data_IF_634816768815
#
_entry.id   IF_634816768815
#
_cell.length_a   1.000
_cell.length_b   1.000
_cell.length_c   1.000
_cell.angle_alpha   90.00
_cell.angle_beta   90.00
_cell.angle_gamma   90.00
#
_symmetry.space_group_name_H-M   'P 1'
#
loop_
_entity.id
_entity.type
_entity.pdbx_description
1 polymer ?
#
# COMPACT_ATOMS: atom_id res chain seq x y z
N UNK A 1 -18.32 4.85 9.13
CA UNK A 1 -18.27 5.99 9.44
C UNK A 1 -19.14 7.04 8.69
N UNK A 2 -20.21 7.97 8.97
CA UNK A 2 -20.49 8.70 8.29
C UNK A 2 -20.07 9.45 7.17
N UNK A 3 -19.36 9.80 6.83
CA UNK A 3 -18.57 10.30 5.79
C UNK A 3 -18.77 9.36 4.58
N UNK A 4 -18.26 8.04 5.01
CA UNK A 4 -17.70 6.54 3.87
C UNK A 4 -19.11 6.29 3.32
N UNK A 5 -20.26 6.54 4.28
CA UNK A 5 -21.47 6.28 3.92
C UNK A 5 -22.46 7.71 2.74
N UNK A 6 -21.70 8.56 3.12
CA UNK A 6 -22.23 9.87 2.27
C UNK A 6 -21.87 9.28 0.71
N UNK A 7 -20.34 9.34 0.99
CA UNK A 7 -19.47 8.99 -0.03
C UNK A 7 -19.85 7.72 -1.41
N UNK A 8 -20.40 6.67 -0.75
CA UNK A 8 -21.35 5.60 -0.97
C UNK A 8 -22.30 5.72 -1.74
N UNK A 9 -23.31 6.52 -0.99
CA UNK A 9 -24.26 6.92 -1.44
C UNK A 9 -24.72 7.83 -2.48
N UNK A 10 -23.42 9.07 -3.10
CA UNK A 10 -22.85 9.65 -3.46
C UNK A 10 -23.66 11.27 -3.37
N UNK A 11 -23.58 11.43 -2.07
CA UNK A 11 -24.13 12.62 -1.21
C UNK A 11 -23.03 13.37 -1.03
N UNK A 12 -22.21 14.25 -2.03
CA UNK A 12 -21.42 15.14 -1.90
C UNK A 12 -20.96 16.02 -0.68
N UNK A 13 -22.63 16.63 -1.00
CA UNK A 13 -22.45 17.67 -0.82
C UNK A 13 -23.01 17.28 0.91
N UNK A 14 -23.45 16.05 1.62
CA UNK A 14 -23.40 16.02 2.96
C UNK A 14 -21.97 15.42 3.00
N UNK A 15 -21.41 14.79 2.42
CA UNK A 15 -19.95 14.59 2.96
C UNK A 15 -19.13 15.50 3.47
N UNK A 16 -18.93 16.56 2.53
CA UNK A 16 -18.72 18.06 2.60
C UNK A 16 -19.38 18.73 3.81
N UNK A 17 -20.00 18.65 4.59
CA UNK A 17 -20.63 19.21 5.77
C UNK A 17 -19.74 18.79 6.94
N UNK A 18 -19.89 17.68 6.47
CA UNK A 18 -19.79 16.53 7.59
C UNK A 18 -17.76 17.07 8.19
N UNK A 19 -17.23 16.86 6.69
CA UNK A 19 -15.67 17.16 6.78
C UNK A 19 -15.75 18.63 7.52
N UNK A 20 -16.54 19.36 6.83
CA UNK A 20 -16.07 21.24 7.45
C UNK A 20 -16.60 20.78 9.21
N UNK A 21 -17.28 19.93 9.16
CA UNK A 21 -17.45 19.67 10.70
C UNK A 21 -16.58 19.89 11.81
N UNK A 22 -15.70 19.09 11.13
CA UNK A 22 -14.28 18.13 12.36
C UNK A 22 -13.52 19.48 12.67
N UNK A 23 -13.63 19.54 14.15
CA UNK A 23 -11.94 20.63 14.68
C UNK A 23 -10.61 19.96 13.90
N UNK A 24 -10.46 21.09 13.41
CA UNK A 24 -8.93 21.02 13.08
C UNK A 24 -7.95 20.79 14.24
N UNK A 25 -6.93 19.72 13.96
CA UNK A 25 -5.65 19.45 15.13
C UNK A 25 -4.80 19.90 15.69
N UNK A 26 -5.03 21.62 16.10
CA UNK A 26 -3.91 21.87 15.97
C UNK A 26 -2.03 21.63 16.61
N UNK A 27 -2.65 20.67 17.28
CA UNK A 27 -1.85 20.06 18.40
C UNK A 27 -1.38 18.43 18.37
N UNK A 28 -0.39 18.34 17.33
CA UNK A 28 0.13 16.82 17.17
C UNK A 28 0.23 16.54 18.79
N UNK A 29 -0.41 15.71 19.43
CA UNK A 29 -0.57 14.81 20.50
C UNK A 29 0.50 13.79 20.43
N UNK A 30 0.90 12.96 19.41
CA UNK A 30 1.83 11.71 19.43
C UNK A 30 3.31 12.52 19.11
N UNK A 31 4.03 13.65 18.66
CA UNK A 31 5.13 13.99 18.73
C UNK A 31 5.25 14.28 20.25
N UNK A 32 4.16 14.97 20.82
CA UNK A 32 4.59 15.20 22.17
C UNK A 32 4.43 14.60 23.12
N UNK A 33 3.53 13.51 23.09
CA UNK A 33 3.85 12.29 23.91
C UNK A 33 5.09 11.41 24.00
N UNK A 34 5.85 11.09 22.54
CA UNK A 34 7.15 10.84 21.84
C UNK A 34 8.20 11.53 23.25
N UNK A 35 8.22 12.56 22.78
CA UNK A 35 8.65 13.94 23.79
C UNK A 35 8.79 13.96 25.16
N UNK A 36 7.39 13.62 25.34
CA UNK A 36 7.82 13.35 26.85
C UNK A 36 7.85 12.12 27.67
N UNK A 37 8.27 11.08 26.84
CA UNK A 37 8.68 9.45 27.20
C UNK A 37 9.66 9.68 27.60
N UNK A 38 10.51 10.42 26.02
CA UNK A 38 11.99 10.23 26.17
C UNK A 38 12.28 11.13 27.43
N UNK A 39 11.61 12.75 27.92
CA UNK A 39 12.43 12.80 28.82
C UNK A 39 12.16 12.63 30.36
N UNK A 40 11.12 11.85 30.17
CA UNK A 40 10.69 10.95 31.75
C UNK A 40 11.92 9.24 31.67
N UNK A 41 12.63 9.45 30.44
CA UNK A 41 13.72 7.96 30.55
C UNK A 41 12.70 7.02 29.96
N UNK A 42 11.52 6.93 29.62
CA UNK A 42 11.13 5.99 29.05
C UNK A 42 11.82 5.41 27.94
N UNK A 43 12.54 5.55 27.01
CA UNK A 43 13.27 5.84 25.92
C UNK A 43 12.38 4.42 24.67
N UNK A 44 12.53 3.31 25.17
CA UNK A 44 11.62 2.43 24.03
C UNK A 44 10.19 2.86 23.80
N UNK A 45 9.31 3.21 24.92
CA UNK A 45 7.75 4.00 24.68
C UNK A 45 8.50 4.91 23.97
N UNK A 46 9.00 6.01 24.02
CA UNK A 46 9.46 7.22 22.92
C UNK A 46 9.64 6.38 21.77
N UNK A 47 10.15 5.59 21.50
CA UNK A 47 11.01 4.64 20.19
C UNK A 47 9.70 4.19 19.37
N UNK A 48 9.16 3.16 20.05
CA UNK A 48 7.44 2.57 19.45
C UNK A 48 6.87 3.71 19.45
N UNK A 49 6.50 5.11 20.13
CA UNK A 49 5.69 5.81 19.61
C UNK A 49 6.28 6.37 18.15
N UNK A 50 7.56 6.80 18.06
CA UNK A 50 8.09 7.25 16.84
C UNK A 50 8.10 6.19 15.60
N UNK A 51 8.34 4.94 15.76
CA UNK A 51 8.11 3.94 14.23
C UNK A 51 7.07 3.99 14.40
N UNK A 52 5.94 3.76 15.21
CA UNK A 52 4.67 4.23 14.60
C UNK A 52 3.48 4.81 14.16
N UNK A 53 4.18 6.15 13.97
CA UNK A 53 4.60 7.43 13.73
C UNK A 53 4.71 7.25 12.19
N UNK A 54 5.80 6.48 11.97
CA UNK A 54 6.74 6.39 10.82
C UNK A 54 6.24 5.19 9.95
N UNK A 55 5.29 4.47 10.16
CA UNK A 55 4.67 3.36 9.29
C UNK A 55 3.31 3.84 9.32
N UNK A 56 2.73 5.13 10.03
CA UNK A 56 1.35 5.79 9.59
C UNK A 56 1.82 7.07 8.29
N UNK A 57 2.86 7.63 8.57
CA UNK A 57 3.71 8.55 7.35
C UNK A 57 3.61 7.62 6.33
N UNK A 58 4.14 6.64 6.31
CA UNK A 58 4.14 5.85 4.76
C UNK A 58 3.09 5.50 4.18
N UNK A 59 1.87 5.16 5.19
CA UNK A 59 0.91 4.79 4.59
C UNK A 59 -0.10 5.89 4.16
N UNK A 60 -0.29 7.12 4.88
CA UNK A 60 -0.66 8.46 4.45
C UNK A 60 0.40 8.92 2.76
N UNK A 61 1.25 8.83 3.17
CA UNK A 61 2.21 8.51 1.79
C UNK A 61 1.57 8.34 0.65
N UNK A 62 1.38 6.43 1.03
CA UNK A 62 1.08 6.05 0.32
C UNK A 62 -0.40 6.49 -0.76
N UNK A 63 -1.49 6.69 0.09
CA UNK A 63 -3.06 7.17 -0.32
C UNK A 63 -2.48 8.51 -0.68
N UNK A 64 -1.92 9.43 -0.42
CA UNK A 64 -1.44 10.22 -1.37
C UNK A 64 -1.23 10.58 -2.82
N UNK A 65 0.17 9.58 -2.98
CA UNK A 65 0.92 8.95 -4.55
C UNK A 65 0.06 8.57 -5.40
N UNK A 66 -1.07 7.42 -4.46
CA UNK A 66 -2.13 6.63 -5.22
C UNK A 66 -3.30 7.41 -6.29
N UNK A 67 -3.90 8.33 -4.89
CA UNK A 67 -4.43 9.48 -5.71
C UNK A 67 -4.22 9.85 -6.69
N UNK A 68 -2.87 10.50 -6.55
CA UNK A 68 -2.30 11.55 -7.86
C UNK A 68 -1.68 10.99 -9.00
N UNK A 69 -1.74 9.05 -8.96
CA UNK A 69 -1.41 8.60 -9.96
C UNK A 69 -2.75 7.85 -10.62
N UNK A 70 -4.16 7.74 -10.05
CA UNK A 70 -5.44 7.78 -10.54
C UNK A 70 -5.94 8.83 -11.17
N UNK A 71 -5.49 9.89 -10.76
CA UNK A 71 -5.77 11.60 -11.12
C UNK A 71 -5.45 11.59 -12.49
N UNK A 72 -3.75 11.27 -12.68
CA UNK A 72 -3.08 11.45 -13.87
C UNK A 72 -3.44 9.60 -14.82
N UNK A 73 -3.71 9.03 -14.91
CA UNK A 73 -4.42 8.64 -15.45
C UNK A 73 -5.94 8.80 -16.02
N UNK A 74 -6.59 9.16 -15.39
CA UNK A 74 -7.77 9.73 -16.06
C UNK A 74 -7.50 11.01 -17.03
N UNK A 75 -6.63 11.75 -16.83
CA UNK A 75 -6.08 12.99 -17.46
C UNK A 75 -5.66 12.20 -19.05
N UNK A 76 -5.44 10.60 -18.80
CA UNK A 76 -4.25 10.31 -19.86
C UNK A 76 -3.25 10.58 -19.86
N UNK A 77 -2.63 11.10 -18.65
CA UNK A 77 -1.23 11.40 -18.23
C UNK A 77 -0.46 10.40 -18.20
N UNK A 78 -0.12 9.31 -19.30
CA UNK A 78 0.47 8.29 -18.43
C UNK A 78 1.99 7.99 -17.88
N UNK A 79 3.19 8.69 -18.16
CA UNK A 79 4.26 9.34 -18.17
C UNK A 79 4.37 10.02 -16.61
N UNK A 80 3.15 10.84 -16.32
CA UNK A 80 3.23 11.37 -14.64
C UNK A 80 2.77 10.57 -13.68
N UNK A 81 2.25 9.22 -14.28
CA UNK A 81 1.35 8.14 -13.41
C UNK A 81 2.68 6.92 -13.05
N UNK A 82 3.12 6.82 -14.29
CA UNK A 82 4.67 5.72 -13.96
C UNK A 82 5.70 6.43 -13.14
N UNK A 83 5.95 8.02 -12.88
CA UNK A 83 6.76 8.54 -12.65
C UNK A 83 6.72 8.43 -10.95
N UNK A 84 5.15 9.06 -11.05
CA UNK A 84 4.68 8.91 -9.45
C UNK A 84 4.71 7.36 -8.68
N UNK A 85 4.46 6.15 -9.33
CA UNK A 85 4.44 5.02 -9.15
C UNK A 85 6.30 4.65 -8.86
N UNK A 86 7.09 4.95 -9.63
CA UNK A 86 8.56 4.73 -9.16
C UNK A 86 9.00 5.90 -8.34
N UNK A 87 8.63 6.77 -7.72
CA UNK A 87 9.14 7.65 -7.11
C UNK A 87 8.60 7.11 -5.55
N UNK A 88 6.82 6.56 -5.73
CA UNK A 88 6.80 5.81 -4.33
C UNK A 88 7.87 4.38 -4.13
N UNK A 89 7.29 3.62 -5.22
CA UNK A 89 8.58 2.37 -4.96
C UNK A 89 10.22 3.05 -3.98
N UNK A 90 10.60 3.63 -4.73
CA UNK A 90 12.03 4.34 -3.58
C UNK A 90 11.46 4.42 -2.65
N UNK A 91 10.52 5.48 -2.21
CA UNK A 91 10.20 5.83 -0.79
C UNK A 91 9.94 4.46 0.04
N UNK A 92 9.19 3.42 -0.81
CA UNK A 92 8.58 2.68 0.64
C UNK A 92 10.28 1.81 0.91
N UNK A 93 11.03 1.22 -0.14
CA UNK A 93 12.22 1.13 -0.21
C UNK A 93 13.18 1.95 0.72
N UNK A 94 13.64 3.16 0.76
CA UNK A 94 13.96 3.81 1.50
C UNK A 94 13.29 3.53 3.04
N UNK A 95 11.98 3.88 3.11
CA UNK A 95 11.60 3.36 4.39
C UNK A 95 11.70 1.56 5.07
N UNK A 96 12.32 1.01 4.09
CA UNK A 96 12.25 -0.18 4.80
C UNK A 96 10.98 -1.15 4.35
N UNK A 97 10.26 -0.73 3.78
CA UNK A 97 8.88 -1.85 3.48
C UNK A 97 9.20 -3.45 3.03
N UNK A 98 8.22 -3.57 3.04
CA UNK A 98 8.39 -5.02 2.20
C UNK A 98 8.14 -4.96 0.56
N UNK A 99 9.52 -5.75 -0.46
CA UNK A 99 9.00 -5.46 -1.57
C UNK A 99 7.68 -5.46 -2.11
N UNK A 100 6.69 -6.38 -1.92
CA UNK A 100 5.41 -6.33 -2.48
C UNK A 100 4.32 -4.96 -2.11
N UNK A 101 5.09 -4.42 -1.26
CA UNK A 101 4.59 -3.19 -0.67
C UNK A 101 4.61 -2.27 -1.78
N UNK A 102 6.32 -1.88 -1.66
CA UNK A 102 6.94 -0.86 -2.47
C UNK A 102 6.30 -1.13 -3.95
N UNK A 103 6.20 -2.45 -4.69
CA UNK A 103 5.42 -2.93 -5.87
C UNK A 103 4.16 -2.31 -6.38
N UNK A 104 3.42 -2.60 -4.77
CA UNK A 104 1.53 -2.15 -5.41
C UNK A 104 1.83 -0.60 -6.00
N UNK A 105 2.09 0.40 -6.30
CA UNK A 105 1.83 1.76 -6.49
C UNK A 105 2.28 1.31 -7.94
N UNK A 106 3.43 0.78 -8.53
CA UNK A 106 3.73 0.39 -9.77
C UNK A 106 2.65 -0.66 -10.69
N UNK A 107 2.56 -1.78 -9.89
CA UNK A 107 1.30 -2.47 -10.37
C UNK A 107 0.14 -1.87 -11.09
N UNK A 108 -0.46 -1.25 -9.92
CA UNK A 108 -1.41 -0.17 -10.54
C UNK A 108 -1.30 0.89 -10.95
N UNK A 109 -0.54 1.55 -11.40
CA UNK A 109 -0.26 2.22 -12.76
C UNK A 109 -0.13 1.61 -13.91
N UNK A 110 0.38 0.58 -14.28
CA UNK A 110 1.00 -0.65 -15.15
C UNK A 110 -0.23 -1.10 -15.40
N UNK A 111 -1.09 -1.58 -15.08
CA UNK A 111 -2.82 -2.24 -14.94
C UNK A 111 -3.12 -0.98 -15.52
N UNK A 112 -3.84 0.15 -15.22
CA UNK A 112 -4.28 0.60 -15.58
C UNK A 112 -3.61 1.40 -16.87
N UNK A 113 -2.48 1.34 -17.37
CA UNK A 113 -2.02 1.73 -18.94
C UNK A 113 -2.24 0.65 -19.67
N UNK A 114 -2.37 -0.68 -19.37
CA UNK A 114 -2.82 -1.92 -20.04
C UNK A 114 -1.55 -2.82 -20.90
N UNK A 115 -0.84 -2.83 -20.09
CA UNK A 115 0.70 -2.99 -20.59
C UNK A 115 0.80 -4.43 -19.98
N UNK A 116 -0.07 -5.86 -20.90
CA UNK A 116 -0.10 -7.07 -20.18
C UNK A 116 1.20 -7.29 -19.78
N UNK A 117 2.48 -7.35 -20.59
CA UNK A 117 3.95 -7.72 -20.68
C UNK A 117 4.76 -7.36 -19.46
N UNK A 118 4.38 -5.93 -19.05
CA UNK A 118 5.11 -5.20 -17.85
C UNK A 118 3.98 -5.93 -16.24
N UNK A 119 2.98 -6.05 -16.93
CA UNK A 119 1.75 -6.32 -15.44
C UNK A 119 2.08 -7.70 -14.70
N UNK A 120 2.54 -8.65 -16.29
CA UNK A 120 2.62 -9.69 -15.67
C UNK A 120 3.93 -9.93 -14.62
N UNK A 121 4.69 -9.57 -15.56
CA UNK A 121 6.17 -9.35 -14.97
C UNK A 121 6.04 -8.58 -13.37
N UNK A 122 5.62 -7.83 -12.95
CA UNK A 122 5.43 -7.41 -12.08
C UNK A 122 4.18 -7.93 -10.90
N UNK A 123 3.48 -8.74 -11.09
CA UNK A 123 2.69 -9.57 -10.70
C UNK A 123 3.64 -10.75 -10.12
N UNK A 124 4.38 -11.46 -10.92
CA UNK A 124 5.21 -12.72 -10.18
C UNK A 124 6.45 -11.74 -9.19
N UNK A 125 7.01 -10.91 -9.28
CA UNK A 125 7.67 -9.94 -8.61
C UNK A 125 7.07 -9.76 -7.04
N UNK A 126 5.61 -9.46 -7.36
CA UNK A 126 4.97 -8.48 -5.85
C UNK A 126 4.47 -10.62 -5.64
N UNK A 127 4.11 -11.38 -6.20
CA UNK A 127 3.94 -12.76 -5.19
C UNK A 127 5.13 -13.58 -4.77
N UNK A 128 6.40 -13.46 -5.15
CA UNK A 128 7.75 -13.47 -5.03
C UNK A 128 8.22 -12.95 -3.47
N UNK A 129 7.83 -12.01 -3.68
CA UNK A 129 7.66 -11.31 -2.14
C UNK A 129 6.72 -11.20 -1.40
N UNK A 130 5.15 -11.71 -1.75
CA UNK A 130 4.55 -11.79 -0.86
C UNK A 130 4.85 -13.73 0.16
N UNK A 131 5.24 -14.15 -1.22
CA UNK A 131 5.82 -15.70 -0.34
C UNK A 131 7.37 -15.93 -0.30
N UNK A 132 7.47 -15.07 0.24
CA UNK A 132 9.52 -14.87 0.55
C UNK A 132 9.44 -14.78 2.15
N UNK A 133 10.58 -15.48 2.54
CA UNK A 133 11.00 -15.28 4.40
C UNK A 133 10.52 -13.97 4.82
N UNK A 134 10.79 -12.97 4.16
CA UNK A 134 11.21 -11.69 4.90
C UNK A 134 9.67 -10.73 4.12
N UNK A 135 8.67 -11.23 3.86
CA UNK A 135 7.25 -11.16 3.12
C UNK A 135 6.64 -10.00 3.97
N UNK A 136 6.90 -10.18 5.75
CA UNK A 136 6.08 -9.11 6.36
C UNK A 136 6.89 -9.03 7.31
N UNK A 137 8.48 -8.41 6.77
CA UNK A 137 9.25 -7.84 7.61
C UNK A 137 9.28 -5.99 7.41
N UNK A 138 9.37 -5.66 8.06
CA UNK A 138 9.76 -4.07 8.14
C UNK A 138 11.37 -3.88 8.30
N UNK A 139 12.09 -3.67 7.66
CA UNK A 139 13.67 -3.69 7.52
C UNK A 139 14.63 -2.42 7.81
N UNK A 140 15.47 -2.73 8.39
CA UNK A 140 16.50 -1.83 9.25
C UNK A 140 16.27 -1.94 10.51
N UNK A 141 16.99 -0.42 10.76
CA UNK A 141 16.97 0.21 12.35
C UNK A 141 15.61 0.78 12.29
N UNK A 142 14.63 1.59 11.62
CA UNK A 142 13.58 1.82 11.27
C UNK A 142 12.45 1.42 12.58
N UNK A 143 12.37 0.25 12.57
CA UNK A 143 11.38 -0.45 13.46
C UNK A 143 11.75 -1.56 14.15
N UNK A 144 12.30 -1.19 15.34
CA UNK A 144 13.31 -2.02 16.14
C UNK A 144 12.72 -2.28 17.18
N UNK A 145 11.32 -1.89 17.56
CA UNK A 145 10.65 -1.75 18.77
C UNK A 145 8.87 -2.26 18.73
N UNK A 146 8.65 -2.15 17.01
CA UNK A 146 7.34 -2.46 16.47
C UNK A 146 6.66 -3.50 16.80
N UNK A 147 5.76 -4.09 17.04
CA UNK A 147 5.02 -4.97 16.91
C UNK A 147 4.22 -5.08 15.40
N UNK A 148 4.52 -6.24 14.52
CA UNK A 148 4.25 -6.16 13.09
C UNK A 148 3.70 -7.81 12.99
N UNK A 149 2.81 -7.95 14.36
CA UNK A 149 2.20 -8.68 14.07
C UNK A 149 0.76 -8.58 13.05
N UNK A 150 0.42 -7.23 12.43
CA UNK A 150 -0.81 -6.60 12.02
C UNK A 150 -0.37 -6.87 10.74
N UNK A 151 1.35 -6.71 10.11
CA UNK A 151 1.65 -6.87 8.74
C UNK A 151 1.95 -8.31 8.27
N UNK A 152 1.95 -9.14 9.57
CA UNK A 152 2.32 -10.58 9.18
C UNK A 152 0.76 -11.01 8.77
N UNK A 153 -0.17 -10.28 9.43
CA UNK A 153 -1.79 -10.63 8.89
C UNK A 153 -2.06 -10.99 7.59
N UNK A 154 -2.08 -9.05 7.42
CA UNK A 154 -1.86 -8.42 6.32
C UNK A 154 -1.30 -9.05 4.70
N UNK A 155 -0.24 -9.85 5.32
CA UNK A 155 0.64 -10.15 4.01
C UNK A 155 0.18 -11.88 3.90
N UNK A 156 -0.24 -12.18 4.66
CA UNK A 156 -0.64 -13.73 5.08
C UNK A 156 -1.83 -13.80 3.79
N UNK A 157 -2.93 -12.47 3.71
CA UNK A 157 -4.24 -12.67 3.02
C UNK A 157 -3.67 -12.06 1.60
N UNK A 158 -3.01 -11.13 1.41
CA UNK A 158 -2.58 -10.59 0.47
C UNK A 158 -2.31 -11.41 -0.99
N UNK A 159 -1.53 -12.24 -0.76
CA UNK A 159 -1.28 -13.40 -2.22
C UNK A 159 -2.51 -13.87 -2.27
N UNK A 160 -3.91 -14.31 -1.95
CA UNK A 160 -4.96 -14.95 -2.24
C UNK A 160 -5.74 -13.70 -2.82
N UNK A 161 -5.58 -12.86 -1.87
CA UNK A 161 -6.86 -11.92 -2.48
C UNK A 161 -6.11 -11.11 -4.05
N UNK A 162 -4.69 -11.00 -3.72
CA UNK A 162 -4.34 -10.20 -5.43
C UNK A 162 -4.80 -11.80 -6.26
N UNK A 163 -4.12 -12.95 -6.52
CA UNK A 163 -4.49 -13.99 -7.40
C UNK A 163 -5.80 -14.10 -7.64
N UNK A 164 -6.79 -13.61 -6.76
CA UNK A 164 -8.37 -13.83 -7.03
C UNK A 164 -8.98 -12.56 -7.56
N UNK A 165 -8.16 -11.51 -7.72
CA UNK A 165 -8.83 -10.12 -8.09
C UNK A 165 -7.86 -10.50 -10.06
N UNK A 166 -6.89 -10.58 -10.16
CA UNK A 166 -6.65 -11.40 -11.41
C UNK A 166 -7.14 -11.96 -11.98
N UNK A 167 -7.63 -13.06 -11.18
CA UNK A 167 -8.38 -14.24 -12.10
C UNK A 167 -9.86 -13.80 -12.55
N UNK A 168 -10.44 -12.69 -11.33
CA UNK A 168 -12.06 -12.55 -11.64
C UNK A 168 -12.34 -10.74 -11.91
N UNK A 169 -11.40 -10.34 -11.50
CA UNK A 169 -11.60 -8.83 -12.06
C UNK A 169 -11.20 -8.63 -13.64
N UNK A 170 -12.14 -7.49 -13.76
CA UNK A 170 -12.28 -7.24 -15.60
C UNK A 170 -11.12 -6.29 -15.55
N UNK A 171 -10.63 -5.44 -14.62
CA UNK A 171 -9.35 -4.78 -14.39
C UNK A 171 -8.20 -5.63 -15.01
N UNK A 172 -7.89 -7.23 -14.79
CA UNK A 172 -6.94 -7.87 -15.47
C UNK A 172 -7.45 -8.61 -16.34
N UNK A 173 -8.40 -8.07 -17.31
CA UNK A 173 -8.95 -9.02 -18.40
C UNK A 173 -7.39 -9.08 -19.32
N UNK A 174 -6.66 -8.19 -19.64
CA UNK A 174 -6.27 -7.70 -20.81
C UNK A 174 -4.90 -8.85 -20.21
N UNK A 175 -4.31 -8.97 -19.06
CA UNK A 175 -3.56 -9.91 -18.65
C UNK A 175 -4.06 -11.54 -18.44
N UNK A 176 -5.10 -11.41 -18.52
CA UNK A 176 -5.05 -13.21 -18.71
C UNK A 176 -5.65 -13.39 -20.51
N UNK A 177 -5.51 -12.71 -21.37
CA UNK A 177 -5.45 -13.08 -22.37
C UNK A 177 -3.74 -13.05 -23.28
N UNK A 178 -2.69 -12.88 -22.29
CA UNK A 178 -1.18 -13.49 -22.53
C UNK A 178 -0.78 -14.65 -22.30
N UNK A 179 -0.04 -15.62 -22.89
CA UNK A 179 0.15 -16.60 -23.16
C UNK A 179 0.91 -17.17 -21.32
N UNK A 180 1.61 -16.04 -20.80
CA UNK A 180 2.18 -16.26 -19.88
C UNK A 180 1.55 -16.41 -18.54
N UNK A 181 0.02 -16.17 -18.63
CA UNK A 181 -1.11 -15.71 -17.41
C UNK A 181 -0.93 -17.31 -16.90
N UNK A 182 -1.16 -18.56 -17.89
CA UNK A 182 -1.34 -19.72 -17.76
C UNK A 182 -0.35 -20.56 -16.44
N UNK A 183 0.95 -20.06 -16.88
CA UNK A 183 2.09 -20.64 -16.29
C UNK A 183 2.03 -19.75 -14.83
N UNK A 184 2.17 -18.08 -14.98
CA UNK A 184 1.51 -17.50 -13.56
C UNK A 184 0.63 -17.98 -12.64
N UNK A 185 -0.32 -18.33 -12.94
CA UNK A 185 -1.75 -19.16 -12.58
C UNK A 185 -1.36 -20.40 -11.71
N UNK A 186 -0.86 -21.41 -12.36
CA UNK A 186 -0.08 -22.68 -11.94
C UNK A 186 0.75 -22.67 -10.76
N UNK A 187 1.65 -21.70 -11.13
CA UNK A 187 2.57 -21.18 -10.27
C UNK A 187 2.14 -21.14 -8.75
N UNK A 188 1.21 -20.26 -8.70
CA UNK A 188 1.18 -19.28 -7.69
C UNK A 188 0.02 -19.83 -7.18
N UNK A 189 -1.07 -20.79 -7.54
CA UNK A 189 -1.91 -21.81 -7.23
C UNK A 189 -0.98 -22.67 -6.13
N UNK A 190 -0.34 -23.81 -6.67
CA UNK A 190 0.71 -24.49 -6.14
C UNK A 190 1.27 -23.99 -4.85
N UNK A 191 2.00 -22.92 -4.80
CA UNK A 191 2.38 -21.87 -3.28
C UNK A 191 1.54 -21.94 -2.48
N UNK A 192 0.32 -21.39 -2.67
CA UNK A 192 -1.00 -21.09 -1.78
C UNK A 192 -2.08 -22.58 -1.24
N UNK A 193 -1.63 -23.32 -1.88
CA UNK A 193 -1.98 -25.07 -1.24
C UNK A 193 -1.83 -25.58 -0.21
N UNK A 194 -0.37 -24.76 0.44
CA UNK A 194 0.32 -25.45 1.56
C UNK A 194 -0.36 -24.81 2.92
#
# INVERSE_FOLDING_TARGET
MLIAKAMQEERYEDAQRILDGIPDRTVDKEERQAILYAREGKDEDAARTWEARVIRIAADLMGAIVGLIEIALRDGRKDDALECAYRAQLAFEALGQPAWMSLMPRLAAVTASGDSGEAIELLDAVMASLHGGDSAALQGPLYRYSDLNDLTDLTSRMGALLLSEVENEDEYAFVRAVPAYRSFVEKWKAVGSV
#
